data_IF_324432456566
#
_entry.id   IF_324432456566
#
_cell.length_a   1.000
_cell.length_b   1.000
_cell.length_c   1.000
_cell.angle_alpha   90.00
_cell.angle_beta   90.00
_cell.angle_gamma   90.00
#
_symmetry.space_group_name_H-M   'P 1'
#
loop_
_entity.id
_entity.type
_entity.pdbx_description
1 polymer ?
#
# COMPACT_ATOMS: atom_id res chain seq x y z
N UNK A 1 2.86 2.78 -4.55
CA UNK A 1 2.94 3.78 -4.51
C UNK A 1 3.94 3.79 -6.17
N UNK A 2 4.94 2.97 -6.31
CA UNK A 2 5.47 3.50 -7.74
C UNK A 2 4.61 3.25 -8.69
N UNK A 3 3.99 1.72 -8.37
CA UNK A 3 3.25 1.41 -9.58
C UNK A 3 2.12 2.37 -10.19
N UNK A 4 1.55 2.98 -8.87
CA UNK A 4 0.44 3.57 -9.22
C UNK A 4 1.18 4.48 -9.98
N UNK A 5 1.98 5.60 -9.54
CA UNK A 5 2.77 6.71 -10.21
C UNK A 5 3.04 6.13 -11.94
N UNK A 6 3.31 5.17 -12.10
CA UNK A 6 2.94 4.31 -13.45
C UNK A 6 2.35 4.08 -14.25
N UNK A 7 0.99 4.61 -13.63
CA UNK A 7 -0.26 3.97 -14.30
C UNK A 7 -1.25 2.87 -14.00
N UNK A 8 -0.30 2.07 -12.60
CA UNK A 8 -1.44 1.25 -12.22
C UNK A 8 -2.63 1.92 -11.40
N UNK A 9 -3.58 1.01 -11.44
CA UNK A 9 -4.79 1.06 -10.20
C UNK A 9 -5.48 0.32 -9.37
N UNK A 10 -5.44 0.90 -8.29
CA UNK A 10 -6.29 -0.07 -7.32
C UNK A 10 -6.82 -1.44 -7.99
N UNK A 11 -7.81 -1.55 -8.93
CA UNK A 11 -8.31 -2.38 -9.80
C UNK A 11 -7.40 -2.96 -10.60
N UNK A 12 -6.17 -2.60 -10.95
CA UNK A 12 -5.25 -3.43 -12.20
C UNK A 12 -4.85 -5.10 -11.67
N UNK A 13 -5.51 -5.43 -12.76
CA UNK A 13 -5.08 -7.40 -12.51
C UNK A 13 -4.19 -7.82 -12.99
N UNK A 14 -3.51 -8.32 -12.02
CA UNK A 14 -2.06 -8.99 -12.05
C UNK A 14 -2.03 -10.43 -11.79
N UNK A 15 -1.49 -11.70 -12.64
CA UNK A 15 -1.81 -12.93 -12.44
C UNK A 15 -1.20 -13.35 -11.29
N UNK A 16 -1.35 -14.15 -10.18
CA UNK A 16 -1.40 -14.65 -9.24
C UNK A 16 -1.27 -16.08 -9.07
N UNK A 17 -0.03 -16.30 -10.55
CA UNK A 17 0.47 -17.80 -11.22
C UNK A 17 2.06 -18.46 -10.86
N UNK A 18 1.98 -19.05 -11.06
CA UNK A 18 3.66 -19.88 -10.82
C UNK A 18 4.10 -19.51 -12.12
N UNK A 19 5.64 -18.57 -11.83
CA UNK A 19 6.47 -18.52 -12.52
C UNK A 19 7.58 -18.43 -12.21
N UNK A 20 8.67 -18.72 -13.30
CA UNK A 20 9.86 -19.48 -13.34
C UNK A 20 10.44 -17.84 -13.57
N UNK A 21 11.23 -17.32 -12.75
CA UNK A 21 12.04 -16.23 -13.33
C UNK A 21 13.45 -16.61 -13.65
N UNK A 22 13.56 -16.41 -14.72
CA UNK A 22 15.35 -16.15 -15.60
C UNK A 22 15.81 -14.95 -15.23
N UNK A 23 16.57 -14.06 -14.11
CA UNK A 23 16.69 -12.72 -13.98
C UNK A 23 18.23 -12.79 -13.86
N UNK A 24 19.36 -12.17 -14.77
CA UNK A 24 20.49 -12.20 -14.68
C UNK A 24 21.04 -11.80 -13.87
N UNK A 25 20.54 -11.18 -12.44
CA UNK A 25 20.45 -10.70 -11.28
C UNK A 25 20.74 -11.49 -10.27
N UNK A 26 19.86 -12.96 -10.64
CA UNK A 26 20.60 -13.97 -9.97
C UNK A 26 21.13 -15.61 -10.27
N UNK A 27 21.68 -15.59 -9.65
CA UNK A 27 22.95 -16.73 -9.68
C UNK A 27 22.52 -18.12 -9.89
N UNK A 28 20.27 -18.32 -9.80
CA UNK A 28 19.93 -19.67 -10.20
C UNK A 28 18.38 -19.28 -10.40
N UNK A 29 17.96 -20.38 -11.23
CA UNK A 29 16.38 -20.29 -11.64
C UNK A 29 16.27 -19.82 -9.95
N UNK A 30 15.14 -19.14 -10.20
CA UNK A 30 14.06 -19.07 -8.99
C UNK A 30 12.89 -18.78 -9.38
N UNK A 31 12.29 -19.71 -8.25
CA UNK A 31 10.62 -20.06 -7.97
C UNK A 31 10.26 -19.60 -6.81
N UNK A 32 9.75 -18.07 -6.78
CA UNK A 32 9.07 -17.94 -5.54
C UNK A 32 7.77 -18.37 -5.00
N UNK A 33 7.38 -18.28 -4.04
CA UNK A 33 5.99 -18.86 -3.92
C UNK A 33 5.08 -17.83 -2.71
N UNK A 34 3.97 -17.71 -3.01
CA UNK A 34 3.06 -17.23 -1.80
C UNK A 34 3.45 -17.89 -0.50
N UNK A 35 3.08 -17.06 0.77
CA UNK A 35 3.49 -17.64 2.12
C UNK A 35 2.16 -18.97 1.97
N UNK A 36 0.52 -18.44 1.64
CA UNK A 36 0.11 -19.98 1.57
C UNK A 36 0.57 -20.49 0.74
N UNK A 37 1.30 -21.05 -0.07
CA UNK A 37 1.54 -22.29 -1.00
C UNK A 37 0.17 -21.72 -2.00
N UNK A 38 -0.69 -21.08 -2.11
CA UNK A 38 -1.88 -21.44 -3.27
C UNK A 38 -1.53 -19.70 -4.31
N UNK A 39 -2.20 -20.72 -5.47
CA UNK A 39 -2.63 -19.50 -6.16
C UNK A 39 -3.99 -19.06 -6.75
N UNK A 40 -4.12 -17.74 -7.05
CA UNK A 40 -4.91 -16.98 -6.74
C UNK A 40 -5.53 -16.90 -8.45
N UNK A 41 -4.54 -16.70 -9.41
CA UNK A 41 -4.56 -16.76 -10.89
C UNK A 41 -4.91 -14.83 -11.05
N UNK A 42 -6.04 -14.38 -12.16
CA UNK A 42 -5.81 -13.12 -12.08
C UNK A 42 -6.60 -12.13 -10.71
N UNK A 43 -5.92 -11.72 -10.66
CA UNK A 43 -5.73 -10.58 -8.79
C UNK A 43 -5.86 -8.90 -8.90
N UNK A 44 -6.93 -8.63 -8.26
CA UNK A 44 -6.35 -6.97 -8.58
C UNK A 44 -5.82 -6.80 -7.14
N UNK A 45 -5.03 -5.15 -8.02
CA UNK A 45 -3.82 -4.85 -6.95
C UNK A 45 -3.72 -4.81 -5.61
N UNK A 46 -5.37 -4.10 -5.59
CA UNK A 46 -6.20 -4.16 -3.76
C UNK A 46 -5.99 -5.28 -2.99
N UNK A 47 -6.34 -6.19 -3.76
CA UNK A 47 -6.51 -7.69 -3.37
C UNK A 47 -5.19 -7.88 -3.02
N UNK A 48 -4.36 -7.81 -4.00
CA UNK A 48 -3.09 -8.33 -3.36
C UNK A 48 -2.25 -7.85 -2.34
N UNK A 49 -2.21 -6.18 -2.34
CA UNK A 49 -1.51 -5.95 -1.56
C UNK A 49 -2.50 -6.29 0.03
N UNK A 50 -3.26 -6.36 0.30
CA UNK A 50 -4.56 -6.51 1.06
C UNK A 50 -4.35 -8.05 1.70
N UNK A 51 -3.62 -8.39 0.62
CA UNK A 51 -3.34 -10.48 1.68
C UNK A 51 -1.40 -10.43 1.28
N UNK A 52 -1.03 -9.48 0.94
CA UNK A 52 0.73 -9.46 1.03
C UNK A 52 1.08 -10.43 -0.57
N UNK A 53 0.60 -10.31 -1.55
CA UNK A 53 1.09 -11.66 -2.00
C UNK A 53 2.01 -11.15 -3.12
N UNK A 54 2.88 -12.27 -3.22
CA UNK A 54 4.74 -12.37 -3.46
C UNK A 54 4.72 -12.29 -4.65
N UNK A 55 3.72 -13.29 -5.53
CA UNK A 55 3.97 -13.49 -6.21
C UNK A 55 3.52 -12.19 -7.66
N UNK A 56 2.10 -11.24 -7.10
CA UNK A 56 1.77 -10.18 -8.08
C UNK A 56 2.91 -9.16 -7.81
N UNK A 57 2.89 -8.72 -6.08
CA UNK A 57 4.37 -8.06 -6.04
C UNK A 57 5.72 -8.28 -7.27
N UNK A 58 5.85 -9.54 -7.40
CA UNK A 58 7.44 -9.71 -8.06
C UNK A 58 6.89 -9.17 -9.51
N UNK A 59 5.76 -9.56 -9.88
CA UNK A 59 5.44 -9.20 -11.32
C UNK A 59 4.87 -7.41 -11.83
N UNK A 60 4.90 -6.76 -10.67
CA UNK A 60 4.69 -5.51 -10.94
C UNK A 60 5.74 -5.32 -11.13
N UNK A 61 7.09 -5.19 -9.71
CA UNK A 61 8.06 -4.93 -9.99
C UNK A 61 8.88 -4.89 -11.06
N UNK A 62 8.88 -6.14 -11.80
CA UNK A 62 9.26 -6.43 -13.05
C UNK A 62 8.73 -5.78 -14.30
N UNK A 63 7.55 -5.46 -14.68
CA UNK A 63 6.86 -4.24 -14.99
C UNK A 63 7.13 -2.65 -14.97
N UNK A 64 7.26 -2.85 -13.82
CA UNK A 64 7.63 -1.33 -13.39
C UNK A 64 8.97 -0.94 -13.31
N UNK A 65 9.90 -2.08 -13.81
CA UNK A 65 11.46 -2.09 -13.21
C UNK A 65 11.91 -2.02 -12.20
N UNK A 66 12.58 -2.92 -11.83
CA UNK A 66 13.44 -2.39 -10.33
C UNK A 66 14.44 -1.34 -10.02
N UNK A 67 15.50 -0.83 -11.21
CA UNK A 67 15.61 0.17 -11.29
C UNK A 67 14.84 1.59 -11.27
N UNK A 68 13.83 1.78 -11.30
CA UNK A 68 12.80 2.96 -11.05
C UNK A 68 12.38 2.29 -9.97
N UNK A 69 11.90 1.55 -8.95
CA UNK A 69 11.32 1.00 -7.76
C UNK A 69 12.76 1.81 -6.63
N UNK A 70 13.57 1.61 -7.35
CA UNK A 70 14.58 1.90 -6.47
C UNK A 70 14.93 3.22 -6.02
N UNK A 71 14.92 3.88 -7.25
CA UNK A 71 15.28 5.52 -7.67
C UNK A 71 13.67 6.05 -6.68
N UNK A 72 12.55 5.35 -7.29
CA UNK A 72 10.95 6.03 -6.31
C UNK A 72 11.34 5.77 -4.67
N UNK A 73 11.81 5.09 -4.39
CA UNK A 73 12.43 4.81 -2.91
C UNK A 73 13.11 5.54 -2.70
N UNK A 74 14.11 6.01 -3.07
CA UNK A 74 14.84 7.48 -2.69
C UNK A 74 14.44 9.00 -2.28
N UNK A 75 13.73 8.51 -2.92
CA UNK A 75 12.25 10.02 -2.62
C UNK A 75 12.32 9.73 -1.11
N UNK A 76 11.66 8.80 -0.51
CA UNK A 76 11.29 8.18 0.68
C UNK A 76 12.25 8.74 2.17
N UNK A 77 13.10 8.96 1.47
CA UNK A 77 14.94 8.67 2.46
C UNK A 77 15.37 7.67 2.82
N UNK A 78 15.20 6.89 1.80
CA UNK A 78 15.92 5.43 2.12
C UNK A 78 17.14 5.89 1.23
N UNK A 79 18.35 4.70 2.16
CA UNK A 79 19.61 4.50 1.47
C UNK A 79 19.37 3.27 0.88
N UNK A 80 19.77 4.06 -0.98
CA UNK A 80 19.29 3.05 -1.40
C UNK A 80 20.95 2.28 -2.25
N UNK A 81 21.81 2.56 -1.70
CA UNK A 81 23.49 2.02 -1.91
C UNK A 81 23.00 0.86 -1.65
N UNK A 82 22.32 -0.17 -0.50
CA UNK A 82 22.20 -1.36 -0.17
C UNK A 82 21.08 -2.26 -1.10
N UNK A 83 20.87 -1.53 -1.71
CA UNK A 83 19.28 -1.94 -2.69
C UNK A 83 19.96 -2.61 -4.09
N UNK A 84 20.03 -3.87 -4.70
CA UNK A 84 20.07 -4.52 -5.69
C UNK A 84 18.63 -4.58 -6.67
N UNK A 85 19.05 -3.66 -8.06
CA UNK A 85 17.91 -4.02 -8.82
C UNK A 85 17.55 -5.44 -9.77
N UNK A 86 17.16 -6.35 -8.90
CA UNK A 86 16.34 -7.64 -8.89
C UNK A 86 15.09 -7.49 -8.52
N UNK A 87 14.81 -8.72 -9.24
CA UNK A 87 13.18 -8.87 -8.74
C UNK A 87 12.99 -9.41 -7.32
N UNK A 88 14.13 -10.09 -6.43
CA UNK A 88 13.81 -10.11 -4.93
C UNK A 88 13.49 -9.11 -3.87
N UNK A 89 13.81 -7.86 -4.47
CA UNK A 89 13.43 -6.69 -4.04
C UNK A 89 12.02 -6.32 -3.66
N UNK A 90 11.00 -7.33 -4.53
CA UNK A 90 9.63 -7.20 -4.32
C UNK A 90 9.28 -7.34 -2.97
N UNK A 91 9.77 -8.49 -2.34
CA UNK A 91 10.33 -9.54 -0.78
C UNK A 91 10.67 -8.60 -0.15
N UNK A 92 11.51 -7.25 -0.08
CA UNK A 92 11.97 -7.00 0.53
C UNK A 92 13.87 -7.23 1.21
N UNK A 93 14.36 -7.94 0.50
CA UNK A 93 15.31 -7.94 0.48
C UNK A 93 16.40 -7.16 0.54
N UNK A 94 15.86 -5.52 1.20
CA UNK A 94 17.18 -4.71 1.24
C UNK A 94 16.32 -4.41 2.94
N UNK A 95 17.25 -3.10 3.28
CA UNK A 95 17.73 -3.28 4.85
C UNK A 95 17.20 -1.74 5.48
N UNK A 96 16.38 -1.77 6.53
CA UNK A 96 16.35 -0.45 6.83
C UNK A 96 15.76 -0.57 8.35
N UNK A 97 16.19 0.63 8.66
CA UNK A 97 16.51 1.00 10.30
C UNK A 97 14.58 1.30 10.46
N UNK A 98 14.25 0.89 11.80
CA UNK A 98 13.04 1.73 11.94
C UNK A 98 12.52 3.12 11.68
N UNK A 99 13.76 4.09 11.86
CA UNK A 99 13.80 5.07 11.79
C UNK A 99 13.42 5.09 10.58
N UNK A 100 14.21 4.96 9.08
CA UNK A 100 13.76 5.21 8.41
C UNK A 100 12.33 4.55 7.77
N UNK A 101 11.82 3.43 8.32
CA UNK A 101 10.68 2.89 8.09
C UNK A 101 9.72 3.96 8.49
N UNK A 102 9.65 4.80 9.93
CA UNK A 102 9.01 5.84 10.35
C UNK A 102 9.16 6.93 9.69
N UNK A 103 10.21 7.64 9.02
CA UNK A 103 10.07 8.30 8.09
C UNK A 103 9.74 8.11 6.92
N UNK A 104 9.56 7.38 6.20
CA UNK A 104 9.17 6.48 4.84
C UNK A 104 7.57 6.41 5.38
N UNK A 105 6.47 5.89 6.42
CA UNK A 105 5.57 6.02 6.77
C UNK A 105 4.65 7.41 7.24
N UNK A 106 5.79 8.58 7.65
CA UNK A 106 5.21 9.59 7.72
C UNK A 106 4.62 10.32 6.03
N UNK A 107 5.36 10.33 5.35
CA UNK A 107 5.32 10.66 3.97
C UNK A 107 3.78 9.65 3.52
N UNK A 108 3.34 8.31 3.87
CA UNK A 108 2.34 8.09 3.62
C UNK A 108 0.44 8.36 4.64
N UNK A 109 0.80 8.31 5.66
CA UNK A 109 0.46 9.28 7.12
C UNK A 109 0.03 10.68 6.78
N UNK A 110 0.83 11.64 6.67
CA UNK A 110 1.00 12.89 6.14
C UNK A 110 0.64 13.68 4.63
N UNK A 111 -0.18 12.95 3.98
CA UNK A 111 -0.56 13.30 2.37
C UNK A 111 0.38 13.87 1.90
N UNK A 112 1.66 12.69 1.57
CA UNK A 112 2.51 12.55 0.65
C UNK A 112 4.08 13.62 1.06
N UNK A 113 4.45 14.18 2.04
CA UNK A 113 4.91 15.14 2.66
C UNK A 113 6.47 14.17 2.77
N UNK A 114 8.31 14.37 2.58
CA UNK A 114 8.90 14.15 3.15
C UNK A 114 9.30 15.18 4.50
N UNK A 115 8.78 14.55 5.80
CA UNK A 115 9.54 15.11 6.77
C UNK A 115 10.78 14.39 7.24
N UNK A 116 11.69 15.15 8.56
CA UNK A 116 13.11 14.98 8.76
C UNK A 116 12.69 14.32 10.40
N UNK A 117 12.49 13.49 10.86
CA UNK A 117 11.82 12.99 12.23
C UNK A 117 13.26 13.83 13.30
N UNK A 118 13.02 14.27 14.27
CA UNK A 118 14.32 14.92 14.95
C UNK A 118 13.77 14.59 16.56
N UNK A 119 14.67 14.79 17.45
CA UNK A 119 14.32 14.50 18.67
C UNK A 119 14.78 15.65 19.62
N UNK A 120 15.40 16.48 19.29
CA UNK A 120 15.86 17.46 20.22
C UNK A 120 15.02 18.76 19.77
N UNK A 121 14.02 19.16 20.67
CA UNK A 121 13.03 20.30 20.34
C UNK A 121 13.94 21.93 20.55
N UNK A 122 14.33 21.54 21.95
CA UNK A 122 14.88 22.85 22.23
C UNK A 122 15.96 22.58 23.29
N UNK A 123 17.16 23.91 23.33
CA UNK A 123 18.31 23.56 24.23
C UNK A 123 18.09 24.65 24.97
N UNK A 124 18.51 24.84 26.21
CA UNK A 124 18.60 26.00 26.77
C UNK A 124 19.67 26.37 27.77
N UNK A 125 20.52 27.32 28.46
CA UNK A 125 21.01 27.53 29.14
C UNK A 125 20.48 27.38 30.40
N UNK A 126 21.54 28.27 31.82
CA UNK A 126 21.54 27.93 32.88
C UNK A 126 20.38 28.84 33.25
N UNK A 127 20.52 29.58 32.90
CA UNK A 127 19.71 30.85 32.65
C UNK A 127 17.80 30.87 32.07
N UNK A 128 18.03 29.52 31.62
CA UNK A 128 16.71 29.66 30.68
C UNK A 128 16.83 30.44 29.47
N UNK A 129 18.11 30.90 28.50
CA UNK A 129 17.81 31.52 27.74
C UNK A 129 18.12 30.33 26.61
N UNK A 130 17.27 30.65 25.37
CA UNK A 130 17.57 29.17 24.19
C UNK A 130 18.71 29.49 23.37
N UNK A 131 18.70 28.56 23.61
CA UNK A 131 20.25 28.40 22.42
C UNK A 131 20.00 27.75 21.26
N UNK A 132 19.28 26.95 21.24
CA UNK A 132 19.04 26.44 19.99
C UNK A 132 17.24 25.78 20.02
N UNK A 133 16.19 25.90 19.13
CA UNK A 133 15.18 25.55 18.99
C UNK A 133 14.93 25.20 17.66
N UNK A 134 14.29 24.06 17.57
CA UNK A 134 14.14 22.84 16.03
C UNK A 134 13.62 23.79 15.39
N UNK A 135 13.49 23.76 14.12
CA UNK A 135 12.94 24.19 12.50
C UNK A 135 12.51 23.72 11.62
N UNK A 136 11.63 22.29 11.76
CA UNK A 136 11.64 21.13 11.22
C UNK A 136 10.75 21.63 9.87
N UNK A 137 11.54 20.96 8.76
CA UNK A 137 10.26 21.37 7.75
C UNK A 137 8.88 20.37 8.08
N UNK A 138 7.66 21.22 7.74
CA UNK A 138 6.65 20.63 8.55
C UNK A 138 5.54 20.74 6.70
N UNK A 139 4.60 20.18 7.43
CA UNK A 139 3.82 19.63 6.41
C UNK A 139 2.75 21.37 5.82
N UNK A 140 2.46 21.96 5.10
CA UNK A 140 1.81 23.05 4.68
C UNK A 140 1.41 23.38 3.60
N UNK A 141 0.03 22.84 3.43
CA UNK A 141 -1.04 22.71 1.94
C UNK A 141 -1.19 24.25 1.73
N UNK A 142 -1.28 24.88 2.44
CA UNK A 142 -1.46 26.42 1.90
C UNK A 142 -0.03 27.05 1.21
N UNK A 143 1.08 26.34 1.52
CA UNK A 143 2.19 26.94 1.26
C UNK A 143 2.66 27.02 -0.44
N UNK A 144 1.74 25.64 -0.65
CA UNK A 144 2.11 25.11 -2.00
C UNK A 144 1.07 26.12 -3.45
N UNK A 145 0.68 27.32 -2.74
CA UNK A 145 -0.23 28.02 -3.38
C UNK A 145 0.55 29.38 -3.65
N UNK A 146 1.71 29.22 -2.77
CA UNK A 146 2.47 30.88 -2.61
C UNK A 146 3.72 30.49 -3.85
N UNK A 147 4.09 29.61 -4.24
CA UNK A 147 5.09 29.26 -5.54
C UNK A 147 4.44 30.25 -6.88
N UNK A 148 3.29 30.53 -6.99
CA UNK A 148 2.70 30.51 -8.18
C UNK A 148 1.84 32.16 -8.63
N UNK A 149 1.95 33.20 -7.20
CA UNK A 149 1.70 34.64 -7.40
C UNK A 149 2.54 35.16 -6.40
N UNK A 150 3.81 35.68 -6.81
CA UNK A 150 4.49 36.61 -5.95
C UNK A 150 5.31 35.70 -4.64
N UNK A 151 6.32 36.02 -4.88
CA UNK A 151 7.43 35.55 -4.05
C UNK A 151 7.64 36.29 -2.45
N UNK A 152 6.24 36.27 -1.52
CA UNK A 152 5.90 36.64 -0.55
C UNK A 152 6.80 35.50 0.94
N UNK A 153 7.60 36.17 0.89
CA UNK A 153 8.44 35.32 2.16
C UNK A 153 7.53 34.51 2.97
N UNK A 154 7.99 32.76 2.63
CA UNK A 154 7.99 31.65 3.37
C UNK A 154 8.34 32.04 4.78
N UNK A 155 9.51 32.79 5.07
CA UNK A 155 9.74 33.08 6.42
C UNK A 155 9.19 33.89 7.51
N UNK A 156 7.66 34.18 6.69
CA UNK A 156 6.62 34.55 7.85
C UNK A 156 6.50 33.56 9.02
N UNK A 157 6.44 32.38 8.61
CA UNK A 157 5.81 30.82 9.44
C UNK A 157 6.64 30.57 10.06
N UNK A 158 7.62 31.32 10.40
CA UNK A 158 8.83 30.55 11.40
C UNK A 158 9.10 28.71 11.22
N UNK A 159 8.79 28.48 10.09
CA UNK A 159 9.12 27.39 9.79
C UNK A 159 9.24 26.89 7.87
N UNK A 160 9.74 25.63 7.32
CA UNK A 160 10.12 25.72 6.12
C UNK A 160 9.32 24.39 5.69
N UNK A 161 8.61 24.88 4.82
CA UNK A 161 7.50 23.83 4.39
C UNK A 161 8.37 22.45 3.79
N UNK A 162 7.70 21.26 3.85
CA UNK A 162 8.58 19.98 3.77
C UNK A 162 7.96 19.58 2.17
N UNK A 163 9.12 19.20 1.52
CA UNK A 163 9.13 18.31 -0.05
C UNK A 163 7.93 17.65 -0.19
N UNK A 164 7.22 17.92 -0.98
CA UNK A 164 5.79 16.89 -1.73
C UNK A 164 6.35 15.83 -2.41
N UNK A 165 6.43 14.51 -2.09
CA UNK A 165 6.86 13.67 -2.80
C UNK A 165 6.11 12.30 -3.84
N UNK A 166 4.76 12.69 -3.40
CA UNK A 166 3.67 12.04 -3.92
C UNK A 166 2.40 12.79 -3.70
N UNK A 167 2.01 12.92 -5.38
CA UNK A 167 0.80 13.38 -5.04
C UNK A 167 -0.21 13.19 -4.07
N UNK A 168 -1.29 14.01 -3.94
CA UNK A 168 -2.40 13.92 -2.43
C UNK A 168 -3.09 12.73 -3.43
N UNK A 169 -3.60 12.13 -4.79
CA UNK A 169 -4.47 11.53 -5.29
C UNK A 169 -3.45 9.97 -5.08
N UNK A 170 -2.13 10.15 -5.38
CA UNK A 170 -1.57 8.44 -4.74
C UNK A 170 -1.60 8.19 -3.52
N UNK A 171 -1.15 9.16 -2.65
CA UNK A 171 -1.52 8.99 -1.25
C UNK A 171 -2.75 8.74 -0.77
N UNK A 172 -3.79 9.13 -1.46
CA UNK A 172 -5.23 8.61 -0.88
C UNK A 172 -5.09 6.95 -1.40
N UNK A 173 -4.79 6.63 -2.45
CA UNK A 173 -4.81 5.58 -3.01
C UNK A 173 -4.39 4.44 -2.00
N UNK A 174 -3.21 4.96 -1.77
CA UNK A 174 -2.40 3.81 -0.74
C UNK A 174 -2.55 4.27 0.80
N UNK A 175 -3.25 5.05 0.98
CA UNK A 175 -3.72 4.98 2.48
C UNK A 175 -4.93 4.23 2.32
N UNK A 176 -5.99 4.28 1.10
CA UNK A 176 -7.19 3.44 1.07
C UNK A 176 -6.67 1.54 1.29
N UNK A 177 -5.37 1.90 0.51
CA UNK A 177 -4.86 0.30 -0.07
C UNK A 177 -4.69 -0.10 1.35
N UNK A 178 -3.59 -0.02 2.12
CA UNK A 178 -3.36 0.23 3.87
C UNK A 178 -4.78 -0.18 5.11
N UNK A 179 -5.54 0.95 4.49
CA UNK A 179 -6.60 0.78 5.20
C UNK A 179 -7.63 -1.14 5.30
N UNK A 180 -7.46 -1.58 4.28
CA UNK A 180 -7.44 -2.52 3.69
C UNK A 180 -6.73 -4.22 4.43
N UNK A 181 -5.72 -3.68 4.33
CA UNK A 181 -5.19 -4.56 4.76
C UNK A 181 -5.34 -4.72 6.64
N UNK A 182 -5.34 -3.33 7.30
CA UNK A 182 -6.09 -3.44 8.14
C UNK A 182 -6.99 -4.12 8.56
N UNK A 183 -8.16 -3.87 8.10
CA UNK A 183 -9.67 -4.13 7.75
C UNK A 183 -9.96 -5.62 7.56
N UNK A 184 -9.08 -6.14 6.33
CA UNK A 184 -9.38 -7.31 6.19
C UNK A 184 -8.07 -8.29 5.90
N UNK A 185 -6.87 -7.91 5.71
CA UNK A 185 -5.94 -8.11 5.41
C UNK A 185 -5.33 -8.95 6.15
N UNK A 186 -3.65 -8.84 6.38
CA UNK A 186 -3.13 -9.51 7.35
C UNK A 186 -2.73 -8.21 8.18
N UNK A 187 -2.81 -7.46 8.39
CA UNK A 187 -2.79 -6.36 9.78
C UNK A 187 -4.56 -6.72 10.65
N UNK A 188 -5.28 -7.71 10.15
CA UNK A 188 -6.84 -7.66 10.75
C UNK A 188 -6.73 -7.81 12.36
N UNK A 189 -5.78 -8.14 12.97
CA UNK A 189 -5.85 -7.83 14.14
C UNK A 189 -5.94 -6.64 15.14
N UNK A 190 -5.30 -5.50 14.35
CA UNK A 190 -5.04 -4.24 15.01
C UNK A 190 -6.91 -3.75 15.07
N UNK A 191 -7.74 -4.43 14.16
CA UNK A 191 -9.49 -4.23 14.44
C UNK A 191 -10.05 -3.98 15.76
N UNK A 192 -9.17 -4.81 16.62
CA UNK A 192 -9.59 -5.10 17.99
C UNK A 192 -9.20 -3.79 18.62
N UNK A 193 -8.94 -2.58 18.14
CA UNK A 193 -8.84 -1.20 18.68
C UNK A 193 -10.30 -0.78 18.04
N UNK A 194 -11.28 -1.27 17.19
CA UNK A 194 -12.01 -0.75 17.08
C UNK A 194 -12.41 0.66 15.92
N UNK A 195 -11.31 0.78 15.39
CA UNK A 195 -11.20 2.27 14.38
C UNK A 195 -10.60 1.88 13.24
N UNK A 196 -11.17 2.84 12.43
CA UNK A 196 -11.78 2.68 11.22
C UNK A 196 -10.49 3.55 10.37
N UNK A 197 -9.50 4.32 10.99
CA UNK A 197 -9.05 5.40 10.31
C UNK A 197 -7.28 4.84 10.63
N UNK A 198 -7.00 3.59 10.85
CA UNK A 198 -5.69 2.61 11.06
C UNK A 198 -5.78 2.09 9.61
N UNK A 199 -4.30 2.35 9.23
CA UNK A 199 -3.32 1.85 8.20
C UNK A 199 -2.22 1.28 8.17
N UNK A 200 -1.89 -0.16 7.97
CA UNK A 200 -0.64 -0.41 8.02
C UNK A 200 -0.08 -2.10 6.78
N UNK A 201 0.89 -1.90 7.28
CA UNK A 201 1.48 -3.17 6.69
C UNK A 201 2.07 -4.35 7.32
N UNK A 202 1.71 -5.68 7.34
CA UNK A 202 2.64 -6.70 8.13
C UNK A 202 4.28 -6.77 7.06
N UNK A 203 5.19 -6.81 7.79
CA UNK A 203 6.38 -7.62 6.83
C UNK A 203 6.69 -9.04 7.27
N UNK A 204 7.44 -9.68 7.22
CA UNK A 204 8.02 -10.88 7.46
C UNK A 204 8.89 -11.53 6.53
N UNK A 205 10.31 -11.76 6.90
CA UNK A 205 11.19 -11.77 6.11
C UNK A 205 11.08 -13.54 5.91
N UNK A 206 12.63 -14.06 4.93
CA UNK A 206 12.54 -15.35 4.76
C UNK A 206 12.87 -16.02 6.26
N UNK A 207 12.88 -17.07 5.78
CA UNK A 207 12.94 -18.32 7.44
C UNK A 207 12.87 -17.17 8.58
N UNK A 208 11.58 -16.25 8.67
CA UNK A 208 11.12 -15.27 9.80
C UNK A 208 12.02 -14.89 10.42
N UNK A 209 13.16 -14.54 10.17
CA UNK A 209 13.98 -13.93 10.84
C UNK A 209 13.86 -12.50 11.75
N UNK A 210 13.22 -11.51 10.85
CA UNK A 210 12.41 -10.58 11.22
C UNK A 210 10.83 -10.66 11.12
N UNK A 211 10.13 -10.15 11.82
CA UNK A 211 8.53 -9.25 11.89
C UNK A 211 8.69 -8.24 11.99
N UNK A 212 7.55 -7.33 11.44
CA UNK A 212 7.59 -6.20 11.13
C UNK A 212 6.17 -5.82 11.02
N UNK A 213 5.58 -4.60 11.18
CA UNK A 213 4.51 -4.31 11.76
C UNK A 213 4.97 -2.59 11.76
N UNK A 214 4.28 -2.05 10.04
CA UNK A 214 4.59 -0.61 10.09
C UNK A 214 3.13 0.04 9.96
N UNK A 215 2.88 1.25 10.76
CA UNK A 215 1.53 1.47 10.77
C UNK A 215 1.04 3.15 10.96
N UNK A 216 0.11 3.34 10.99
CA UNK A 216 -0.30 5.41 11.38
C UNK A 216 -2.11 4.91 11.42
N UNK A 217 -2.10 6.00 12.08
CA UNK A 217 -3.15 7.23 12.06
C UNK A 217 -2.80 8.23 11.49
N UNK A 218 -3.52 9.02 11.24
CA UNK A 218 -3.18 10.12 10.29
C UNK A 218 -2.30 10.94 10.86
N UNK A 219 -2.36 11.22 12.16
CA UNK A 219 -1.15 12.53 12.82
C UNK A 219 0.01 11.25 13.73
N UNK A 220 0.21 10.00 13.66
CA UNK A 220 0.71 9.15 14.62
C UNK A 220 1.08 7.81 13.45
N UNK A 221 2.47 8.15 13.67
CA UNK A 221 3.27 6.82 13.29
C UNK A 221 3.82 5.93 14.02
N UNK A 222 3.98 4.64 13.91
CA UNK A 222 4.35 3.70 15.02
C UNK A 222 4.88 2.80 14.20
N UNK A 223 5.83 2.38 14.48
CA UNK A 223 6.43 0.97 13.27
C UNK A 223 7.31 0.08 14.86
N UNK A 224 6.91 -0.95 14.68
CA UNK A 224 7.07 -2.39 15.25
C UNK A 224 8.29 -3.20 14.33
N UNK A 225 8.89 -3.82 15.45
CA UNK A 225 10.29 -4.87 14.92
C UNK A 225 10.40 -6.17 15.82
N UNK A 226 10.27 -7.30 15.23
CA UNK A 226 11.01 -7.97 16.44
C UNK A 226 12.12 -8.81 15.79
N UNK A 227 13.53 -8.95 15.71
CA UNK A 227 14.30 -10.02 15.38
C UNK A 227 15.26 -9.83 16.57
N UNK A 228 16.76 -10.72 16.25
CA UNK A 228 17.67 -11.29 17.41
C UNK A 228 19.03 -10.42 16.95
N UNK A 229 19.79 -9.87 17.34
CA UNK A 229 20.79 -9.35 17.40
C UNK A 229 21.83 -9.54 16.35
N UNK A 230 22.50 -11.61 16.45
CA UNK A 230 22.64 -12.34 15.98
C UNK A 230 21.30 -12.81 15.12
N UNK A 231 21.01 -13.07 14.05
CA UNK A 231 20.27 -13.37 12.84
C UNK A 231 19.52 -15.15 12.76
N UNK A 232 18.95 -15.24 13.42
CA UNK A 232 18.36 -16.48 13.73
C UNK A 232 17.09 -16.40 13.73
N UNK A 233 16.06 -17.80 12.84
CA UNK A 233 14.52 -17.58 12.84
C UNK A 233 13.58 -17.35 14.35
N UNK A 234 13.05 -16.22 14.53
CA UNK A 234 11.73 -16.39 15.15
C UNK A 234 10.92 -17.67 15.51
N UNK A 235 10.97 -18.58 14.83
CA UNK A 235 10.07 -19.76 14.55
C UNK A 235 8.98 -19.89 13.42
N UNK A 236 8.36 -21.21 13.05
CA UNK A 236 7.81 -21.15 11.77
C UNK A 236 6.63 -20.57 11.57
N UNK A 237 5.87 -19.77 13.04
CA UNK A 237 4.60 -18.87 12.65
C UNK A 237 5.09 -17.72 12.76
N UNK A 238 6.35 -17.15 13.27
CA UNK A 238 5.96 -15.74 13.57
C UNK A 238 6.76 -15.06 12.60
N UNK A 239 5.24 -14.47 12.06
CA UNK A 239 5.20 -13.70 11.18
C UNK A 239 4.83 -12.14 11.79
N UNK A 240 5.18 -11.12 11.08
CA UNK A 240 5.08 -9.57 11.38
C UNK A 240 3.58 -9.49 11.88
N UNK A 241 2.36 -10.37 11.43
CA UNK A 241 0.81 -10.29 12.11
C UNK A 241 1.03 -11.17 14.23
N UNK A 242 1.88 -11.33 13.43
CA UNK A 242 1.81 -12.67 15.15
C UNK A 242 2.91 -12.28 15.80
N UNK A 243 4.07 -11.79 15.64
CA UNK A 243 4.95 -11.64 16.62
C UNK A 243 5.21 -9.87 16.61
N UNK A 244 5.25 -8.93 15.64
CA UNK A 244 5.13 -7.32 15.79
C UNK A 244 4.28 -6.82 15.99
N UNK A 245 2.93 -6.92 15.24
CA UNK A 245 1.69 -6.19 15.42
C UNK A 245 1.18 -6.06 16.61
N UNK A 246 1.17 -7.56 17.64
CA UNK A 246 0.92 -7.12 19.08
C UNK A 246 1.40 -5.70 19.47
N UNK A 247 2.64 -5.74 19.76
CA UNK A 247 3.45 -4.46 20.67
C UNK A 247 2.61 -2.86 20.08
N UNK A 248 2.57 -2.92 18.49
CA UNK A 248 2.39 -1.92 17.62
C UNK A 248 0.34 -1.64 18.41
N UNK A 249 -0.23 -2.68 18.57
CA UNK A 249 -1.45 -2.86 19.01
C UNK A 249 -1.64 -2.07 20.72
N UNK A 250 -0.59 -2.53 21.56
CA UNK A 250 -0.27 -1.93 22.74
C UNK A 250 -0.45 -0.65 22.88
N UNK A 251 1.00 -0.18 21.93
CA UNK A 251 1.15 0.93 22.13
C UNK A 251 -0.02 1.97 21.46
N UNK A 252 -0.23 1.62 19.99
CA UNK A 252 -1.44 2.71 20.01
C UNK A 252 -2.49 2.46 20.37
N UNK A 253 -3.06 1.36 21.38
CA UNK A 253 -4.21 1.67 21.89
C UNK A 253 -3.98 2.53 23.24
N UNK A 254 -2.72 2.98 24.06
CA UNK A 254 -2.61 4.02 24.90
C UNK A 254 -2.06 5.57 24.37
N UNK A 255 -1.77 5.67 22.87
CA UNK A 255 -1.64 6.41 22.27
C UNK A 255 -2.78 7.48 21.64
N UNK A 256 -3.83 6.69 21.25
CA UNK A 256 -4.83 6.84 20.36
C UNK A 256 -5.99 6.87 21.83
N UNK A 257 -6.09 6.90 22.71
CA UNK A 257 -7.15 6.85 23.50
C UNK A 257 -7.70 8.18 23.33
N UNK A 258 -7.39 9.44 23.39
CA UNK A 258 -8.34 10.64 23.68
C UNK A 258 -7.95 11.22 22.06
N UNK A 259 -7.45 10.65 21.27
CA UNK A 259 -7.48 10.90 19.74
C UNK A 259 -8.70 10.53 18.87
N UNK A 260 -9.37 11.52 18.36
CA UNK A 260 -10.61 11.13 17.38
C UNK A 260 -10.50 10.40 16.68
N UNK A 261 -11.54 9.71 15.98
CA UNK A 261 -11.08 9.19 14.53
C UNK A 261 -11.00 9.89 13.16
N UNK A 262 -10.44 9.93 12.20
CA UNK A 262 -10.09 10.64 11.35
C UNK A 262 -10.59 10.00 9.86
N UNK A 263 -11.74 10.09 9.47
CA UNK A 263 -12.22 9.39 8.14
C UNK A 263 -10.84 10.17 6.69
N UNK A 264 -10.95 9.04 6.03
CA UNK A 264 -9.89 9.26 4.70
C UNK A 264 -10.46 10.30 3.96
N UNK A 265 -10.01 11.58 3.74
CA UNK A 265 -10.42 12.97 3.10
C UNK A 265 -10.13 12.58 1.51
N UNK A 266 -11.17 12.25 1.02
CA UNK A 266 -10.80 11.89 -0.82
C UNK A 266 -10.18 13.63 -1.47
N UNK A 267 -9.42 13.32 -2.41
CA UNK A 267 -8.79 15.06 -2.78
C UNK A 267 -9.75 15.42 -4.11
N UNK A 268 -9.60 16.45 -4.56
CA UNK A 268 -10.35 16.67 -6.06
C UNK A 268 -9.49 16.22 -7.35
N UNK A 269 -10.21 15.75 -8.34
CA UNK A 269 -10.29 15.32 -9.12
C UNK A 269 -9.81 13.42 -9.02
N UNK A 270 -10.66 13.02 -8.10
CA UNK A 270 -10.79 11.79 -7.79
C UNK A 270 -11.86 11.36 -8.53
N UNK A 271 -12.29 10.21 -9.08
CA UNK A 271 -13.29 9.37 -9.83
C UNK A 271 -13.94 8.58 -9.45
N UNK A 272 -15.15 7.79 -8.81
CA UNK A 272 -14.95 6.31 -7.70
C UNK A 272 -16.51 6.10 -9.07
N UNK A 273 -16.06 5.02 -9.57
CA UNK A 273 -17.38 4.07 -10.61
C UNK A 273 -17.10 2.89 -10.23
N UNK A 274 -18.16 2.32 -10.74
CA UNK A 274 -18.30 0.46 -10.31
C UNK A 274 -18.03 -0.12 -11.22
N UNK A 275 -17.36 -1.03 -10.94
CA UNK A 275 -16.17 -2.15 -11.69
C UNK A 275 -16.52 -3.46 -11.27
N UNK A 276 -16.30 -4.30 -12.12
CA UNK A 276 -16.05 -5.61 -12.09
C UNK A 276 -15.08 -6.38 -11.23
N UNK A 277 -14.74 -6.67 -9.94
CA UNK A 277 -14.33 -7.19 -9.19
C UNK A 277 -13.01 -8.18 -9.76
N UNK A 278 -14.11 -9.24 -11.12
CA UNK A 278 -12.87 -10.11 -11.86
C UNK A 278 -11.94 -9.43 -12.82
N UNK A 279 -12.22 -8.19 -13.52
CA UNK A 279 -11.87 -7.90 -14.62
C UNK A 279 -11.12 -6.52 -14.82
N UNK A 280 -11.41 -6.24 -13.18
CA UNK A 280 -10.91 -4.63 -13.26
C UNK A 280 -11.61 -3.25 -14.00
N UNK A 281 -12.44 -3.51 -15.27
CA UNK A 281 -12.89 -3.07 -16.11
C UNK A 281 -14.58 -2.53 -15.25
N UNK A 282 -14.55 -1.71 -16.51
CA UNK A 282 -15.97 -0.81 -15.63
C UNK A 282 -17.31 -1.90 -15.81
N UNK A 283 -17.85 -1.99 -14.78
CA UNK A 283 -19.03 -2.31 -14.65
C UNK A 283 -20.21 -2.53 -15.66
N UNK A 284 -21.10 -3.49 -16.12
CA UNK A 284 -22.15 -3.36 -16.95
C UNK A 284 -23.56 -3.48 -15.73
N UNK A 285 -24.81 -3.04 -16.46
CA UNK A 285 -25.95 -2.79 -14.85
C UNK A 285 -25.82 -4.13 -14.03
N UNK A 286 -26.06 -5.08 -15.10
CA UNK A 286 -26.15 -7.04 -14.55
C UNK A 286 -24.79 -7.39 -13.96
N UNK A 287 -23.53 -6.79 -14.19
CA UNK A 287 -22.67 -7.11 -13.56
C UNK A 287 -22.64 -7.69 -11.46
N UNK A 288 -23.11 -8.97 -11.47
CA UNK A 288 -23.55 -9.05 -10.01
C UNK A 288 -22.12 -8.74 -9.38
N UNK A 289 -21.91 -8.67 -8.01
CA UNK A 289 -21.35 -8.37 -6.89
C UNK A 289 -20.14 -6.98 -7.43
N UNK A 290 -20.36 -6.68 -8.63
CA UNK A 290 -19.82 -4.89 -8.75
C UNK A 290 -19.83 -4.15 -7.73
N UNK A 291 -18.57 -3.45 -7.46
CA UNK A 291 -17.90 -3.08 -6.21
C UNK A 291 -17.91 -1.52 -6.81
N UNK A 292 -17.48 -0.54 -6.28
CA UNK A 292 -16.87 0.77 -5.98
C UNK A 292 -15.65 0.60 -5.63
N UNK A 293 -14.43 1.42 -6.78
CA UNK A 293 -13.45 1.69 -6.70
C UNK A 293 -12.78 2.60 -7.32
N UNK A 294 -12.22 3.70 -6.11
CA UNK A 294 -11.69 4.85 -6.79
C UNK A 294 -9.94 5.23 -7.95
N UNK A 295 -10.30 6.23 -8.54
CA UNK A 295 -9.42 6.14 -9.60
C UNK A 295 -9.11 7.55 -9.36
N UNK A 296 -7.70 7.75 -10.46
CA UNK A 296 -6.68 9.16 -10.83
C UNK A 296 -7.77 9.38 -11.50
N UNK A 297 -8.71 10.54 -12.13
CA UNK A 297 -9.31 10.54 -13.61
C UNK A 297 -8.14 10.23 -14.98
N UNK A 298 -7.64 10.24 -14.86
CA UNK A 298 -6.89 9.98 -16.09
C UNK A 298 -7.21 8.00 -16.24
N UNK A 299 -6.69 7.33 -15.22
CA UNK A 299 -6.63 6.41 -14.97
C UNK A 299 -8.11 5.49 -14.68
N UNK A 300 -8.86 6.06 -15.20
CA UNK A 300 -10.29 5.25 -14.83
C UNK A 300 -10.35 4.56 -16.15
N UNK A 301 -10.70 3.16 -16.37
CA UNK A 301 -11.27 2.62 -17.14
C UNK A 301 -12.12 3.23 -18.38
N UNK A 302 -11.49 2.83 -19.43
CA UNK A 302 -12.64 3.05 -20.79
C UNK A 302 -13.42 2.08 -21.00
N UNK A 303 -13.06 0.80 -20.81
CA UNK A 303 -13.68 -0.27 -21.57
C UNK A 303 -14.52 -1.03 -20.61
N UNK A 304 -15.81 -1.12 -20.82
CA UNK A 304 -16.68 -2.47 -20.32
C UNK A 304 -16.22 -3.59 -19.66
N UNK A 305 -16.36 -4.22 -18.53
CA UNK A 305 -16.17 -5.63 -18.64
C UNK A 305 -17.32 -6.52 -19.88
N UNK A 306 -16.61 -7.44 -20.65
CA UNK A 306 -17.59 -8.68 -21.38
C UNK A 306 -19.00 -8.87 -20.81
N UNK A 307 -19.62 -8.77 -21.72
CA UNK A 307 -21.47 -9.20 -21.34
C UNK A 307 -21.01 -10.73 -20.54
N UNK A 308 -21.68 -11.36 -19.50
CA UNK A 308 -21.65 -12.77 -19.13
C UNK A 308 -22.34 -13.15 -20.15
N UNK A 309 -21.72 -14.82 -20.45
CA UNK A 309 -22.83 -15.03 -21.41
C UNK A 309 -23.72 -16.34 -20.71
N UNK A 310 -24.44 -15.73 -20.13
CA UNK A 310 -25.70 -16.03 -19.83
C UNK A 310 -26.18 -17.34 -21.01
N UNK A 311 -25.79 -18.54 -20.68
CA UNK A 311 -26.35 -19.38 -21.49
C UNK A 311 -27.95 -19.58 -21.30
N UNK A 312 -28.10 -18.95 -22.45
CA UNK A 312 -29.98 -19.42 -22.96
C UNK A 312 -29.57 -21.08 -23.04
N UNK A 313 -30.38 -21.64 -21.93
CA UNK A 313 -30.47 -22.48 -22.50
C UNK A 313 -31.96 -22.36 -23.29
N UNK A 314 -31.63 -22.17 -24.68
CA UNK A 314 -33.15 -22.01 -25.71
C UNK A 314 -33.17 -23.40 -25.65
N UNK A 315 -34.03 -24.24 -25.42
CA UNK A 315 -34.48 -25.43 -25.14
C UNK A 315 -35.97 -25.72 -26.20
N UNK A 316 -35.42 -25.73 -27.34
CA UNK A 316 -36.24 -26.33 -28.32
C UNK A 316 -35.84 -27.49 -28.00
N UNK A 317 -36.96 -28.19 -27.71
CA UNK A 317 -37.31 -29.62 -27.97
C UNK A 317 -37.87 -29.57 -29.12
N UNK A 318 -37.39 -30.04 -30.49
CA UNK A 318 -38.33 -30.28 -31.75
C UNK A 318 -38.41 -31.86 -31.27
N UNK A 319 -39.79 -31.99 -30.80
CA UNK A 319 -40.48 -33.48 -30.35
C UNK A 319 -41.11 -33.24 -32.35
N UNK A 320 -40.34 -34.16 -33.29
CA UNK A 320 -41.39 -34.98 -34.31
C UNK A 320 -41.89 -36.27 -33.18
N UNK A 321 -43.69 -36.14 -32.81
CA UNK A 321 -43.71 -37.88 -33.75
C UNK A 321 -45.67 -37.36 -33.05
N UNK A 322 -46.10 -37.14 -33.89
CA UNK A 322 -47.91 -37.33 -33.41
C UNK A 322 -48.15 -38.13 -34.54
N UNK A 323 -47.84 -39.36 -34.70
CA UNK A 323 -48.92 -40.10 -35.65
C UNK A 323 -49.99 -40.88 -34.96
N UNK A 324 -51.27 -40.05 -35.47
CA UNK A 324 -52.28 -40.66 -34.90
C UNK A 324 -52.84 -41.53 -36.01
N UNK A 325 -53.06 -42.89 -35.64
CA UNK A 325 -53.73 -43.84 -36.91
C UNK A 325 -55.09 -44.23 -36.37
N UNK A 326 -56.41 -44.19 -37.14
CA UNK A 326 -57.70 -44.66 -36.92
C UNK A 326 -57.89 -45.99 -36.96
N UNK A 327 -57.99 -47.06 -36.81
CA UNK A 327 -59.28 -48.38 -36.39
C UNK A 327 -57.65 -49.67 -36.43
#
# INVERSE_FOLDING_TARGET
>A
SAALEKGYTAASIINDAPVVFDDPGLENVWRPENYSGKFFGPTRLRVALTHSRNLVSIRLLRDIGPQYAIDYAKNFGFDTSQMHPNLSLALGSGSAAPWDMARAYSTLANGGYRIEPYVIQRIEDANGNIIMQAQPDTVCETCLQAETADGDNIAQYGFSPAKRIMTPQNNYIMNSLLRDVVRYGTGRKAMSLERNDLAGKTGTTNDQVDAWFNGFQPELVAISWVGFDTPRTLGRYETGGRAALPMWIDFMKVALKDTPQEPLKQPVDMVTVRIDPKTGLLARPETVKAIYETFRKQYVPTQLTPASKTQRSDGINSNPDTIIDPF
#
